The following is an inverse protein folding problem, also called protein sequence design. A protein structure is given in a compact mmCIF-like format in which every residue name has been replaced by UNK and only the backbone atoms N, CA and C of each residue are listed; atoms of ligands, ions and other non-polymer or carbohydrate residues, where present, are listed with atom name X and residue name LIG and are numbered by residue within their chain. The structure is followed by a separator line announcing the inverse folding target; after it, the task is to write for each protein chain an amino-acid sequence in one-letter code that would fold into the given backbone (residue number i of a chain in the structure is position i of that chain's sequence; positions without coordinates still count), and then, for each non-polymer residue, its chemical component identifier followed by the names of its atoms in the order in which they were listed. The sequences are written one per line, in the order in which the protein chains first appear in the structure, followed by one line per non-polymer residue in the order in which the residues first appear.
data_IF_743513614050
#
_entry.id   IF_743513614050
#
_cell.length_a   1.000
_cell.length_b   1.000
_cell.length_c   1.000
_cell.angle_alpha   90.00
_cell.angle_beta   90.00
_cell.angle_gamma   90.00
#
_symmetry.space_group_name_H-M   'P 1'
#
loop_
_entity.id
_entity.type
_entity.pdbx_description
1 polymer ?
#
# COMPACT_ATOMS: atom_id res chain seq x y z
N UNK A 1 -7.75 -4.43 -14.85
CA UNK A 1 -7.08 -3.63 -13.58
C UNK A 1 -8.41 -2.40 -13.49
N UNK A 2 -8.47 -2.35 -11.46
CA UNK A 2 -9.56 -1.77 -11.77
C UNK A 2 -8.84 -0.53 -10.64
N UNK A 3 -7.69 0.73 -10.92
CA UNK A 3 -7.66 1.83 -10.42
C UNK A 3 -8.47 2.60 -9.62
N UNK A 4 -8.06 2.84 -8.38
CA UNK A 4 -9.07 3.80 -7.92
C UNK A 4 -8.99 4.89 -8.43
N UNK A 5 -7.55 5.46 -8.29
CA UNK A 5 -7.24 6.89 -8.69
C UNK A 5 -8.12 7.10 -10.26
N UNK A 6 -8.66 6.30 -10.93
CA UNK A 6 -9.28 6.26 -12.17
C UNK A 6 -10.98 6.74 -12.58
N UNK A 7 -10.91 5.96 -10.98
CA UNK A 7 -12.61 5.98 -10.95
C UNK A 7 -13.23 7.40 -10.42
N UNK A 8 -14.54 7.71 -10.88
CA UNK A 8 -15.22 8.99 -10.52
C UNK A 8 -15.92 8.03 -9.08
N UNK A 9 -16.62 8.85 -8.18
CA UNK A 9 -17.06 8.27 -7.04
C UNK A 9 -18.34 7.21 -7.18
N UNK A 10 -19.13 7.72 -8.00
CA UNK A 10 -20.55 6.83 -8.58
C UNK A 10 -20.09 5.32 -8.91
N UNK A 11 -19.04 5.62 -9.60
CA UNK A 11 -18.45 4.51 -10.67
C UNK A 11 -18.17 3.60 -9.18
N UNK A 12 -17.08 4.20 -8.35
CA UNK A 12 -16.22 3.26 -7.32
C UNK A 12 -17.46 3.01 -6.04
N UNK A 13 -18.42 3.91 -6.03
CA UNK A 13 -19.92 3.48 -4.96
C UNK A 13 -20.51 2.10 -5.58
N UNK A 14 -21.09 2.25 -6.84
CA UNK A 14 -21.87 1.04 -7.68
C UNK A 14 -20.69 -0.33 -7.44
N UNK A 15 -19.43 0.05 -7.52
CA UNK A 15 -18.49 -0.84 -7.27
C UNK A 15 -18.37 -1.44 -5.81
N UNK A 16 -18.25 -0.83 -5.13
CA UNK A 16 -18.15 -1.40 -3.94
C UNK A 16 -19.58 -1.76 -3.05
N UNK A 17 -20.44 -1.28 -3.73
CA UNK A 17 -22.16 -2.00 -3.24
C UNK A 17 -22.65 -3.32 -3.79
N UNK A 18 -22.07 -3.43 -5.48
CA UNK A 18 -22.09 -4.57 -5.76
C UNK A 18 -21.80 -5.83 -5.48
N UNK A 19 -20.51 -6.05 -5.12
CA UNK A 19 -19.44 -7.14 -4.61
C UNK A 19 -18.47 -6.78 -3.83
N UNK A 20 -18.08 -7.51 -3.06
CA UNK A 20 -17.29 -7.70 -1.87
C UNK A 20 -15.92 -7.54 -2.56
N UNK A 21 -15.37 -6.18 -2.45
CA UNK A 21 -13.80 -5.44 -3.17
C UNK A 21 -12.43 -5.69 -2.00
N UNK A 22 -11.60 -6.53 -2.58
CA UNK A 22 -10.74 -6.14 -1.81
C UNK A 22 -9.16 -5.12 -2.38
N UNK A 23 -9.02 -4.19 -1.81
CA UNK A 23 -8.08 -3.41 -1.79
C UNK A 23 -6.53 -4.19 -2.27
N UNK A 24 -6.02 -3.46 -3.01
CA UNK A 24 -4.32 -3.43 -2.84
C UNK A 24 -3.73 -2.17 -2.91
N UNK A 25 -2.62 -2.75 -1.56
CA UNK A 25 -1.98 -0.88 -1.31
C UNK A 25 -0.75 -1.28 -1.78
N UNK A 26 0.13 -0.74 -2.51
CA UNK A 26 1.68 -0.76 -2.75
C UNK A 26 2.04 0.11 -1.75
N UNK A 27 3.82 -0.10 -1.55
CA UNK A 27 4.28 0.63 -0.74
C UNK A 27 5.40 0.11 -1.13
N UNK A 28 6.05 1.29 -1.60
CA UNK A 28 7.43 1.05 -1.55
C UNK A 28 8.54 1.75 -1.13
N UNK A 29 9.94 2.29 -1.83
CA UNK A 29 10.56 3.71 -0.80
C UNK A 29 11.31 4.54 -2.12
N UNK A 30 11.86 5.06 -1.54
CA UNK A 30 12.81 6.43 -2.38
C UNK A 30 14.25 6.40 -1.78
N UNK A 31 15.23 5.52 -2.47
CA UNK A 31 16.58 5.08 -2.12
C UNK A 31 17.58 4.56 -3.04
N UNK A 32 18.58 4.96 -2.53
CA UNK A 32 19.54 4.45 -3.62
C UNK A 32 19.57 3.09 -3.80
N UNK A 33 19.41 2.52 -5.42
CA UNK A 33 20.29 1.46 -5.99
C UNK A 33 21.24 1.26 -6.94
N UNK A 34 22.27 2.04 -6.63
CA UNK A 34 23.94 2.04 -7.27
C UNK A 34 23.01 2.93 -8.39
N UNK A 35 24.46 2.78 -9.03
CA UNK A 35 24.44 4.04 -10.19
C UNK A 35 23.47 3.52 -11.43
N UNK A 36 22.73 2.64 -11.48
CA UNK A 36 22.61 2.14 -12.57
C UNK A 36 20.97 2.53 -12.61
N UNK A 37 19.78 2.63 -12.13
CA UNK A 37 18.86 2.20 -11.03
C UNK A 37 18.60 3.43 -10.74
N UNK A 38 17.18 4.05 -11.10
CA UNK A 38 16.24 4.77 -10.02
C UNK A 38 16.40 4.97 -8.74
N UNK A 39 16.45 6.19 -7.98
CA UNK A 39 15.91 5.95 -6.47
C UNK A 39 14.43 5.52 -6.38
N UNK A 40 13.61 5.54 -7.33
CA UNK A 40 12.52 5.35 -7.04
C UNK A 40 12.01 3.67 -7.50
N UNK A 41 13.43 2.62 -7.50
CA UNK A 41 13.02 0.97 -7.82
C UNK A 41 12.22 0.45 -7.22
N UNK A 42 12.04 0.68 -5.65
CA UNK A 42 11.26 -0.19 -5.06
C UNK A 42 9.46 0.33 -5.77
N UNK A 43 9.25 1.45 -5.70
CA UNK A 43 8.10 1.92 -5.82
C UNK A 43 7.67 1.51 -7.35
N UNK A 44 8.62 1.59 -8.43
CA UNK A 44 8.18 1.10 -9.85
C UNK A 44 8.20 -0.05 -10.12
N UNK A 45 8.76 -1.05 -8.87
CA UNK A 45 8.69 -2.77 -9.00
C UNK A 45 7.43 -3.01 -8.89
N UNK A 46 6.76 -2.30 -7.55
CA UNK A 46 6.15 -2.90 -6.79
C UNK A 46 4.71 -2.54 -7.44
N UNK A 47 4.27 -1.17 -7.82
CA UNK A 47 3.92 -0.51 -8.84
C UNK A 47 3.32 -1.33 -9.88
N UNK A 48 4.31 -1.75 -11.12
CA UNK A 48 4.00 -2.67 -11.70
C UNK A 48 3.41 -4.21 -11.85
N UNK A 49 4.22 -4.78 -10.33
CA UNK A 49 3.50 -5.91 -9.69
C UNK A 49 2.16 -5.75 -9.29
N UNK A 50 1.88 -4.79 -8.48
CA UNK A 50 0.10 -4.06 -7.92
C UNK A 50 -0.67 -4.18 -8.70
N UNK A 51 0.02 -3.34 -10.47
CA UNK A 51 -1.02 -3.34 -11.69
C UNK A 51 -1.21 -4.75 -12.51
N UNK A 52 -0.43 -5.97 -12.43
CA UNK A 52 -0.54 -7.13 -13.15
C UNK A 52 -1.20 -7.87 -12.27
N UNK A 53 -1.07 -7.74 -11.02
CA UNK A 53 -2.10 -8.81 -9.82
C UNK A 53 -3.48 -7.93 -9.86
N UNK A 54 -3.89 -6.55 -9.96
CA UNK A 54 -5.13 -5.96 -10.00
C UNK A 54 -5.52 -6.57 -11.24
N UNK A 55 -5.16 -6.55 -12.43
CA UNK A 55 -5.58 -7.03 -13.73
C UNK A 55 -6.64 -8.82 -13.29
N UNK A 56 -5.43 -9.51 -13.03
CA UNK A 56 -6.24 -10.66 -12.99
C UNK A 56 -6.69 -10.78 -11.70
N UNK A 57 -7.11 -9.89 -10.70
CA UNK A 57 -7.83 -10.64 -9.72
C UNK A 57 -9.22 -9.65 -9.65
N UNK A 58 -8.73 -8.55 -10.01
CA UNK A 58 -9.88 -7.55 -9.89
C UNK A 58 -10.16 -6.90 -9.03
N UNK A 59 -9.18 -6.98 -8.11
CA UNK A 59 -8.62 -6.37 -6.91
C UNK A 59 -8.81 -4.53 -6.66
N UNK A 60 -8.99 -3.60 -6.35
CA UNK A 60 -9.32 -2.22 -5.82
C UNK A 60 -7.65 -1.77 -5.92
N UNK A 61 -7.15 -1.16 -6.96
CA UNK A 61 -5.38 -1.10 -6.82
C UNK A 61 -5.67 0.45 -6.11
N UNK A 62 -5.05 0.37 -4.92
CA UNK A 62 -4.47 1.92 -4.73
C UNK A 62 -3.51 2.63 -5.29
N UNK A 63 -3.31 4.07 -5.50
CA UNK A 63 -1.72 4.87 -5.44
C UNK A 63 -0.90 4.24 -4.65
N UNK A 64 0.10 3.79 -5.26
CA UNK A 64 1.48 3.51 -4.71
C UNK A 64 1.74 4.59 -3.76
N UNK A 65 2.56 3.96 -2.53
CA UNK A 65 3.12 4.92 -1.44
C UNK A 65 4.23 4.75 -1.56
N UNK A 66 4.85 5.99 -2.35
CA UNK A 66 6.43 6.06 -2.63
C UNK A 66 6.84 5.91 -1.69
N UNK A 67 6.41 6.29 -0.59
CA UNK A 67 7.64 7.12 0.90
C UNK A 67 7.52 5.60 2.31
N UNK A 68 8.96 5.33 2.39
CA UNK A 68 9.19 4.37 2.71
C UNK A 68 9.93 4.78 4.28
N UNK A 69 10.69 3.02 5.17
CA UNK A 69 11.54 3.39 5.91
C UNK A 69 12.50 3.15 5.51
N UNK A 70 13.93 4.10 4.92
CA UNK A 70 14.89 3.69 4.26
C UNK A 70 16.27 4.18 4.66
N UNK A 71 16.10 4.40 6.24
CA UNK A 71 17.19 5.19 7.11
C UNK A 71 18.49 4.13 6.86
N UNK A 72 18.60 2.80 6.77
CA UNK A 72 19.78 2.21 6.47
C UNK A 72 20.34 2.70 5.22
N UNK A 73 20.23 2.83 4.68
CA UNK A 73 20.53 4.02 3.37
C UNK A 73 21.53 4.77 3.71
N UNK A 74 21.65 5.05 4.78
CA UNK A 74 22.38 5.98 4.86
C UNK A 74 23.99 5.59 5.01
N UNK A 75 25.04 6.63 4.09
CA UNK A 75 24.99 8.25 3.81
C UNK A 75 24.94 8.06 2.06
N UNK A 76 23.72 7.45 1.65
CA UNK A 76 24.02 7.48 0.40
C UNK A 76 22.55 8.26 0.62
N UNK A 77 21.60 8.77 -0.72
CA UNK A 77 20.71 9.44 -0.98
C UNK A 77 19.62 8.34 -0.58
N UNK A 78 18.80 8.73 0.30
CA UNK A 78 17.01 8.36 0.48
C UNK A 78 16.47 9.04 1.09
N UNK A 79 14.99 9.43 1.40
CA UNK A 79 13.66 9.59 1.66
C UNK A 79 12.94 9.14 2.56
N UNK A 80 13.60 8.81 3.77
CA UNK A 80 12.49 8.17 4.73
C UNK A 80 11.86 8.70 5.91
N UNK A 81 10.80 8.51 6.10
CA UNK A 81 9.88 8.38 7.39
C UNK A 81 9.92 7.44 8.29
N UNK A 82 9.55 7.94 9.27
CA UNK A 82 10.00 6.91 10.61
C UNK A 82 8.83 5.98 10.79
N UNK A 83 9.15 4.66 10.75
CA UNK A 83 8.41 3.04 11.13
C UNK A 83 7.21 3.86 11.93
N UNK A 84 7.00 4.31 13.00
CA UNK A 84 5.45 4.75 13.79
C UNK A 84 5.16 5.86 12.89
N UNK A 85 5.64 6.80 11.92
CA UNK A 85 5.04 7.78 10.95
C UNK A 85 4.09 6.45 9.40
N UNK A 86 5.22 5.63 9.40
CA UNK A 86 4.64 4.86 8.13
C UNK A 86 3.34 3.40 8.80
N UNK A 87 3.24 2.97 9.59
CA UNK A 87 2.31 1.74 10.15
C UNK A 87 1.31 2.80 10.65
N UNK A 88 1.55 4.05 11.35
CA UNK A 88 0.21 4.89 11.73
C UNK A 88 -0.67 5.61 10.23
N UNK A 89 -0.32 6.02 9.32
CA UNK A 89 -0.60 6.29 8.32
C UNK A 89 -1.44 4.99 7.31
N UNK A 90 -0.78 4.14 7.42
CA UNK A 90 -1.09 2.99 7.18
C UNK A 90 -2.82 2.07 7.50
N UNK A 91 -2.79 2.24 8.72
CA UNK A 91 -3.86 2.17 9.94
C UNK A 91 -4.36 2.68 9.27
N UNK A 92 -4.70 4.45 9.47
CA UNK A 92 -5.27 5.38 9.12
C UNK A 92 -6.60 5.26 7.83
N UNK A 93 -5.33 4.71 6.52
CA UNK A 93 -5.91 4.13 5.48
C UNK A 93 -7.08 3.42 5.74
N UNK A 94 -6.59 1.80 5.87
CA UNK A 94 -7.14 0.55 6.39
C UNK A 94 -8.47 0.84 7.04
N UNK A 95 -8.16 1.75 8.27
CA UNK A 95 -9.57 2.15 8.83
C UNK A 95 -10.67 2.89 8.04
N UNK A 96 -9.82 3.89 7.24
CA UNK A 96 -10.77 4.47 5.99
C UNK A 96 -11.55 3.57 4.99
N UNK A 97 -10.97 2.60 5.05
CA UNK A 97 -11.45 1.50 3.81
C UNK A 97 -12.59 0.70 4.26
N UNK A 98 -12.21 0.26 5.50
CA UNK A 98 -13.38 -0.09 6.27
C UNK A 98 -14.32 0.38 6.51
N UNK A 99 -14.81 1.55 6.92
CA UNK A 99 -15.62 3.04 6.98
C UNK A 99 -16.37 2.72 5.77
N UNK A 100 -15.53 2.75 4.60
CA UNK A 100 -16.12 2.70 2.94
C UNK A 100 -16.65 1.72 2.92
N UNK A 101 -16.63 0.06 3.48
CA UNK A 101 -17.33 -0.83 3.37
C UNK A 101 -16.47 -1.86 2.48
N UNK A 102 -15.27 -1.81 2.68
CA UNK A 102 -13.72 -2.03 1.89
C UNK A 102 -13.21 -2.96 3.08
N UNK A 103 -13.38 -4.31 3.06
CA UNK A 103 -13.18 -5.08 4.88
C UNK A 103 -12.33 -5.91 3.88
N UNK A 104 -11.81 -5.70 3.18
CA UNK A 104 -10.74 -7.17 3.01
C UNK A 104 -9.22 -6.34 2.12
N UNK A 105 -8.21 -5.98 2.28
CA UNK A 105 -7.20 -5.55 2.25
C UNK A 105 -5.78 -6.21 2.14
N UNK A 106 -4.95 -5.70 0.82
CA UNK A 106 -3.78 -6.53 0.98
C UNK A 106 -2.92 -5.44 0.80
N UNK A 107 -1.37 -4.87 1.30
CA UNK A 107 -0.80 -4.32 1.60
C UNK A 107 0.61 -5.09 0.76
N UNK A 108 0.34 -4.49 -0.44
CA UNK A 108 2.02 -5.07 -0.72
C UNK A 108 3.30 -4.77 -0.63
N UNK A 109 3.99 -5.20 -0.16
CA UNK A 109 5.57 -4.22 0.23
C UNK A 109 6.69 -4.42 -0.93
N UNK A 110 7.05 -3.28 -1.38
CA UNK A 110 8.24 -3.05 -2.05
C UNK A 110 9.75 -2.84 -1.64
N UNK A 111 10.27 -2.62 -0.32
CA UNK A 111 11.01 -2.41 0.37
C UNK A 111 10.96 -3.18 1.50
N UNK A 112 12.60 -3.63 2.18
CA UNK A 112 12.80 -4.21 2.87
C UNK A 112 12.72 -3.44 4.13
N UNK A 113 13.36 -2.28 4.87
CA UNK A 113 13.28 -1.72 5.72
C UNK A 113 11.47 -1.33 6.11
N UNK A 114 10.59 -1.25 5.29
CA UNK A 114 9.18 -1.22 5.96
C UNK A 114 8.26 -2.05 6.44
N UNK A 115 9.53 -3.75 6.57
CA UNK A 115 8.58 -4.58 7.08
C UNK A 115 8.61 -4.21 8.37
N UNK A 116 9.43 -3.86 9.24
CA UNK A 116 9.02 -3.69 10.59
C UNK A 116 7.58 -2.59 11.03
N UNK A 117 6.95 -1.89 9.92
CA UNK A 117 6.53 -1.45 10.02
C UNK A 117 4.86 -1.51 9.91
N UNK A 118 5.17 -2.59 8.71
CA UNK A 118 3.42 -3.29 8.12
C UNK A 118 3.37 -4.52 9.18
N UNK A 119 4.40 -5.40 9.97
CA UNK A 119 4.23 -6.60 10.32
C UNK A 119 2.64 -6.87 11.50
N UNK A 120 2.55 -5.52 12.12
CA UNK A 120 1.50 -5.04 13.14
C UNK A 120 0.64 -4.58 13.18
N UNK A 121 0.59 -4.01 11.56
CA UNK A 121 -0.80 -3.92 11.19
C UNK A 121 -1.56 -4.74 11.07
N UNK A 122 -2.09 -5.76 10.95
CA UNK A 122 -2.65 -7.03 10.91
C UNK A 122 -3.51 -7.15 12.25
N UNK A 123 -2.45 -7.25 13.35
CA UNK A 123 -3.08 -7.56 14.45
C UNK A 123 -3.40 -6.34 15.28
N UNK A 124 -3.20 -5.11 14.83
CA UNK A 124 -3.84 -3.67 15.31
C UNK A 124 -5.43 -3.81 14.89
N UNK A 125 -5.16 -3.60 13.33
CA UNK A 125 -6.26 -3.70 12.81
C UNK A 125 -7.58 -4.88 13.25
N UNK A 126 -7.40 -6.12 13.43
CA UNK A 126 -8.34 -7.07 14.45
C UNK A 126 -9.18 -6.26 15.61
N UNK A 127 -7.92 -5.45 16.34
CA UNK A 127 -8.35 -5.45 17.58
C UNK A 127 -9.82 -3.89 17.19
N UNK A 128 -9.21 -2.95 16.65
CA UNK A 128 -9.76 -1.87 16.10
C UNK A 128 -10.50 -1.25 15.07
N UNK A 129 -11.02 -2.76 13.99
CA UNK A 129 -11.63 -2.72 13.10
C UNK A 129 -12.34 -3.95 12.57
N UNK A 130 -13.25 -3.93 11.93
CA UNK A 130 -14.09 -5.27 11.43
C UNK A 130 -12.94 -5.92 9.90
N UNK A 131 -12.01 -5.08 9.63
CA UNK A 131 -11.31 -4.93 8.32
C UNK A 131 -10.03 -6.09 8.40
N UNK A 132 -10.06 -6.56 7.25
CA UNK A 132 -8.94 -8.03 7.35
C UNK A 132 -8.27 -7.53 6.34
N UNK A 133 -6.84 -7.02 6.97
CA UNK A 133 -5.46 -7.10 6.85
C UNK A 133 -4.56 -8.05 6.38
N UNK A 134 -4.19 -7.90 5.46
CA UNK A 134 -2.58 -9.00 5.04
C UNK A 134 -1.57 -8.02 4.42
N UNK A 135 -0.13 -8.41 4.75
CA UNK A 135 1.14 -7.98 4.10
C UNK A 135 1.58 -9.12 3.47
#
# INVERSE_FOLDING_TARGET
MIEVKDLSDPSLSKLIKTKRRVALIPVGSIEQHGPHLPVSTDSDIVSEISRRFSEKTGFLLLPTINYGVSFEHHPLFNLSITKLTLQKFLIELCVSLSKNRINWMIILNGHHGNQSALNKIPEIMSKISGGKVRV
#
